data_IF_674318305508
#
_entry.id   IF_674318305508
#
_cell.length_a   1.000
_cell.length_b   1.000
_cell.length_c   1.000
_cell.angle_alpha   90.00
_cell.angle_beta   90.00
_cell.angle_gamma   90.00
#
_symmetry.space_group_name_H-M   'P 1'
#
loop_
_entity.id
_entity.type
_entity.pdbx_description
1 polymer ?
#
# COMPACT_ATOMS: atom_id res chain seq x y z
N UNK A 1 -25.22 32.12 -28.68
CA UNK A 1 -24.33 31.64 -27.72
C UNK A 1 -25.82 30.22 -27.54
N UNK A 2 -25.25 29.42 -28.04
CA UNK A 2 -26.49 27.99 -28.41
C UNK A 2 -26.42 27.46 -27.11
N UNK A 3 -27.37 26.83 -26.77
CA UNK A 3 -28.22 26.14 -25.43
C UNK A 3 -27.73 24.68 -26.02
N UNK A 4 -27.07 24.00 -25.28
CA UNK A 4 -27.01 22.62 -25.16
C UNK A 4 -28.03 21.81 -24.47
N UNK A 5 -28.75 20.86 -25.29
CA UNK A 5 -29.72 20.22 -24.56
C UNK A 5 -29.17 19.10 -23.35
N UNK A 6 -29.89 18.47 -22.11
CA UNK A 6 -28.99 17.75 -21.29
C UNK A 6 -29.73 16.69 -21.64
N UNK A 7 -29.07 15.80 -21.71
CA UNK A 7 -29.08 14.32 -22.31
C UNK A 7 -29.55 13.67 -20.70
N UNK A 8 -30.82 12.79 -21.11
CA UNK A 8 -31.36 11.72 -20.10
C UNK A 8 -30.70 10.41 -19.87
N UNK A 9 -30.79 9.71 -18.66
CA UNK A 9 -30.33 8.27 -18.66
C UNK A 9 -31.04 7.17 -19.33
N UNK A 10 -30.67 6.47 -20.44
CA UNK A 10 -30.97 5.19 -20.55
C UNK A 10 -31.11 4.43 -19.46
N UNK A 11 -32.27 4.10 -18.82
CA UNK A 11 -32.60 3.06 -18.34
C UNK A 11 -32.37 1.75 -19.46
N UNK A 12 -31.16 0.91 -19.20
CA UNK A 12 -30.82 -0.18 -19.54
C UNK A 12 -31.30 -1.54 -18.49
N UNK A 13 -32.55 -2.07 -19.71
CA UNK A 13 -32.68 -3.56 -19.16
C UNK A 13 -31.70 -4.42 -18.34
N UNK A 14 -31.35 -4.18 -17.44
CA UNK A 14 -30.35 -5.22 -16.37
C UNK A 14 -31.53 -6.56 -16.86
N UNK A 15 -31.38 -7.56 -17.67
CA UNK A 15 -30.99 -8.80 -18.37
C UNK A 15 -30.37 -9.73 -17.44
N UNK A 16 -30.57 -10.16 -16.25
CA UNK A 16 -29.85 -11.06 -15.16
C UNK A 16 -29.61 -12.47 -15.95
N UNK A 17 -28.84 -12.74 -16.37
CA UNK A 17 -28.17 -13.73 -17.16
C UNK A 17 -28.76 -15.14 -15.83
N UNK A 18 -29.45 -15.60 -16.51
CA UNK A 18 -30.04 -16.74 -15.63
C UNK A 18 -29.41 -17.75 -15.18
N UNK A 19 -28.79 -18.14 -13.90
CA UNK A 19 -27.38 -19.09 -13.72
C UNK A 19 -28.28 -20.49 -14.03
N UNK A 20 -27.38 -21.06 -14.96
CA UNK A 20 -27.21 -22.18 -15.75
C UNK A 20 -27.26 -22.60 -14.30
N UNK A 21 -27.73 -23.72 -14.16
CA UNK A 21 -27.46 -25.23 -13.04
C UNK A 21 -26.28 -25.65 -13.67
N UNK A 22 -24.72 -26.01 -13.38
CA UNK A 22 -24.36 -26.87 -13.95
C UNK A 22 -25.29 -28.59 -13.63
N UNK A 23 -25.65 -28.81 -15.00
CA UNK A 23 -26.01 -30.12 -14.97
C UNK A 23 -24.96 -31.21 -14.70
N UNK A 24 -24.69 -32.32 -14.42
CA UNK A 24 -23.63 -33.12 -14.84
C UNK A 24 -23.37 -33.35 -16.11
N UNK A 25 -22.29 -33.17 -16.58
CA UNK A 25 -21.66 -33.28 -18.03
C UNK A 25 -21.66 -34.98 -18.54
N UNK A 26 -22.62 -35.13 -19.16
CA UNK A 26 -22.18 -36.64 -19.67
C UNK A 26 -20.62 -37.05 -20.17
N UNK A 27 -20.38 -38.30 -20.13
CA UNK A 27 -19.47 -39.00 -20.08
C UNK A 27 -19.03 -38.56 -21.59
N UNK A 28 -19.36 -38.23 -22.61
CA UNK A 28 -19.01 -37.63 -23.81
C UNK A 28 -18.81 -36.70 -24.07
N UNK A 29 -19.09 -35.30 -23.15
CA UNK A 29 -19.19 -34.00 -22.86
C UNK A 29 -17.58 -34.01 -22.28
N UNK A 30 -17.12 -34.78 -21.12
CA UNK A 30 -16.20 -34.96 -20.49
C UNK A 30 -14.87 -35.52 -21.80
N UNK A 31 -15.14 -36.19 -22.42
CA UNK A 31 -14.38 -36.35 -23.43
C UNK A 31 -13.80 -35.77 -24.14
N UNK A 32 -15.08 -35.04 -25.00
CA UNK A 32 -14.96 -33.73 -25.77
C UNK A 32 -13.81 -32.94 -25.41
N UNK A 33 -13.94 -31.89 -23.84
CA UNK A 33 -13.66 -31.14 -23.55
C UNK A 33 -12.08 -31.25 -23.65
N UNK A 34 -11.51 -32.67 -22.67
CA UNK A 34 -10.35 -33.27 -22.88
C UNK A 34 -9.51 -33.16 -24.01
N UNK A 35 -10.26 -33.46 -24.94
CA UNK A 35 -9.74 -33.55 -26.58
C UNK A 35 -10.04 -31.90 -26.58
N UNK A 36 -9.93 -31.60 -26.84
CA UNK A 36 -10.45 -29.84 -26.65
C UNK A 36 -9.27 -29.55 -26.20
N UNK A 37 -8.85 -29.50 -25.09
CA UNK A 37 -7.59 -29.39 -24.33
C UNK A 37 -6.80 -29.69 -24.79
N UNK A 38 -6.27 -31.29 -24.98
CA UNK A 38 -5.49 -31.94 -25.54
C UNK A 38 -5.25 -31.47 -26.98
N UNK A 39 -5.92 -30.89 -27.62
CA UNK A 39 -5.40 -29.94 -29.27
C UNK A 39 -4.92 -28.38 -28.95
N UNK A 40 -5.41 -27.99 -27.54
CA UNK A 40 -5.11 -26.39 -27.65
C UNK A 40 -3.66 -26.31 -27.00
N UNK A 41 -3.81 -27.49 -26.10
CA UNK A 41 -2.04 -27.55 -25.32
C UNK A 41 -0.79 -28.12 -26.39
N UNK A 42 -1.12 -28.75 -27.89
CA UNK A 42 -0.71 -29.19 -28.99
C UNK A 42 -0.97 -27.95 -30.14
N UNK A 43 -0.89 -26.95 -29.55
CA UNK A 43 -0.98 -25.45 -30.26
C UNK A 43 -1.52 -25.32 -31.62
N UNK A 44 -2.73 -26.86 -31.66
CA UNK A 44 -3.71 -27.37 -32.89
C UNK A 44 -5.38 -26.36 -33.22
N UNK A 45 -5.64 -26.22 -31.45
CA UNK A 45 -7.32 -25.23 -31.28
C UNK A 45 -6.43 -24.22 -30.90
N UNK A 46 -7.48 -22.93 -31.17
CA UNK A 46 -7.30 -21.86 -30.22
C UNK A 46 -7.27 -21.69 -29.12
N UNK A 47 -6.40 -21.07 -28.69
CA UNK A 47 -6.53 -20.48 -26.63
C UNK A 47 -7.61 -19.91 -26.64
N UNK A 48 -8.20 -20.21 -24.89
CA UNK A 48 -9.19 -19.65 -24.53
C UNK A 48 -9.16 -18.49 -24.17
N UNK A 49 -9.34 -17.56 -24.62
CA UNK A 49 -9.99 -15.82 -23.77
C UNK A 49 -10.51 -15.80 -22.49
N UNK A 50 -9.63 -15.09 -21.80
CA UNK A 50 -10.26 -14.34 -20.11
C UNK A 50 -11.26 -13.54 -21.15
N UNK A 51 -12.62 -13.78 -20.72
CA UNK A 51 -13.87 -12.48 -20.52
C UNK A 51 -13.27 -11.01 -20.04
N UNK A 52 -12.89 -11.49 -18.82
CA UNK A 52 -12.15 -10.10 -18.25
C UNK A 52 -11.15 -9.46 -18.76
N UNK A 53 -10.27 -9.79 -18.77
CA UNK A 53 -8.98 -9.33 -19.56
C UNK A 53 -9.02 -8.94 -21.08
N UNK A 54 -9.58 -10.19 -21.72
CA UNK A 54 -9.70 -10.16 -22.65
C UNK A 54 -8.21 -10.31 -23.85
N UNK A 55 -7.45 -11.25 -22.79
CA UNK A 55 -6.45 -11.91 -22.97
C UNK A 55 -6.37 -13.18 -23.12
N UNK A 56 -5.75 -13.96 -23.73
CA UNK A 56 -5.47 -15.63 -24.24
C UNK A 56 -4.75 -16.09 -22.77
N UNK A 57 -5.63 -17.34 -22.59
CA UNK A 57 -5.40 -17.78 -21.12
C UNK A 57 -4.57 -19.21 -21.76
N UNK A 58 -3.38 -19.04 -21.24
CA UNK A 58 -2.57 -20.23 -21.74
C UNK A 58 -2.48 -21.56 -21.64
N UNK A 59 -3.49 -22.61 -22.86
CA UNK A 59 -3.77 -23.93 -22.65
C UNK A 59 -2.36 -24.69 -21.72
N UNK A 60 -1.33 -24.20 -21.33
CA UNK A 60 -0.72 -25.41 -20.68
C UNK A 60 -0.58 -25.23 -18.86
N UNK A 61 -1.95 -23.90 -18.68
CA UNK A 61 -2.09 -24.02 -17.17
C UNK A 61 -3.13 -25.16 -16.81
N UNK A 62 -2.50 -25.95 -15.84
CA UNK A 62 -3.46 -26.88 -15.41
C UNK A 62 -4.72 -26.50 -15.00
N UNK A 63 -5.96 -27.72 -15.35
CA UNK A 63 -7.06 -27.38 -14.83
C UNK A 63 -7.67 -26.87 -13.14
N UNK A 64 -6.66 -26.98 -12.62
CA UNK A 64 -7.00 -26.80 -10.87
C UNK A 64 -6.27 -25.04 -10.58
N UNK A 65 -6.00 -24.54 -11.68
CA UNK A 65 -5.54 -23.04 -11.48
C UNK A 65 -6.61 -22.40 -12.60
N UNK A 66 -6.84 -22.48 -13.43
CA UNK A 66 -7.99 -22.12 -14.78
C UNK A 66 -9.41 -22.17 -13.96
N UNK A 67 -9.43 -23.59 -13.35
CA UNK A 67 -11.16 -23.55 -12.82
C UNK A 67 -11.40 -22.51 -11.80
N UNK A 68 -12.15 -21.21 -12.28
CA UNK A 68 -12.44 -20.36 -10.81
C UNK A 68 -12.97 -21.70 -9.60
N UNK A 69 -12.78 -21.81 -8.34
CA UNK A 69 -13.40 -22.35 -7.45
C UNK A 69 -15.26 -21.62 -7.00
N UNK A 70 -15.89 -22.47 -6.88
CA UNK A 70 -17.44 -22.04 -6.27
C UNK A 70 -17.75 -21.58 -5.77
N UNK A 71 -16.83 -20.76 -4.83
CA UNK A 71 -17.62 -19.54 -3.98
C UNK A 71 -16.87 -18.21 -4.23
N UNK A 72 -16.35 -17.87 -5.40
CA UNK A 72 -16.21 -16.91 -6.01
C UNK A 72 -16.96 -16.99 -7.71
N UNK A 73 -18.33 -15.92 -7.61
CA UNK A 73 -18.81 -15.57 -8.31
C UNK A 73 -18.58 -15.45 -9.55
N UNK A 74 -17.61 -16.09 -10.52
CA UNK A 74 -17.24 -15.68 -11.60
C UNK A 74 -18.01 -16.69 -12.67
N UNK A 75 -19.37 -16.88 -12.74
CA UNK A 75 -19.46 -17.39 -13.67
C UNK A 75 -19.76 -17.13 -14.91
N UNK A 76 -19.12 -15.92 -15.24
CA UNK A 76 -18.97 -15.11 -16.48
C UNK A 76 -17.84 -15.67 -17.87
N UNK A 77 -17.45 -17.05 -17.18
CA UNK A 77 -16.68 -17.31 -18.51
C UNK A 77 -15.26 -18.43 -18.07
N UNK A 78 -14.62 -17.96 -18.58
CA UNK A 78 -12.81 -18.89 -18.31
C UNK A 78 -12.61 -17.81 -18.20
N UNK A 79 -11.80 -17.12 -16.77
CA UNK A 79 -10.92 -16.12 -16.41
C UNK A 79 -9.99 -16.49 -15.01
N UNK A 80 -9.16 -15.63 -15.31
CA UNK A 80 -7.76 -16.12 -14.19
C UNK A 80 -7.65 -15.23 -13.26
N UNK A 81 -8.66 -13.99 -12.96
CA UNK A 81 -9.12 -13.51 -12.26
C UNK A 81 -9.20 -13.55 -10.77
N UNK A 82 -9.54 -15.00 -10.58
CA UNK A 82 -9.50 -15.51 -8.73
C UNK A 82 -7.71 -15.54 -8.78
N UNK A 83 -6.96 -15.80 -9.73
CA UNK A 83 -5.52 -15.59 -9.29
C UNK A 83 -4.84 -14.43 -9.38
N UNK A 84 -5.03 -13.48 -9.35
CA UNK A 84 -4.65 -12.09 -9.21
C UNK A 84 -4.86 -12.05 -7.87
N UNK A 85 -3.91 -10.84 -7.72
CA UNK A 85 -3.99 -9.85 -5.95
C UNK A 85 -5.35 -9.34 -6.00
N UNK A 86 -6.38 -10.01 -5.19
CA UNK A 86 -7.59 -8.61 -5.16
C UNK A 86 -7.30 -8.05 -3.75
N UNK A 87 -5.93 -7.65 -3.39
CA UNK A 87 -5.90 -7.01 -2.64
C UNK A 87 -4.75 -6.43 -2.06
N UNK A 88 -3.81 -5.82 -3.22
CA UNK A 88 -2.44 -5.28 -3.14
C UNK A 88 -2.87 -3.99 -2.16
N UNK A 89 -1.84 -3.99 -1.06
CA UNK A 89 -1.80 -3.05 -0.05
C UNK A 89 -0.76 -2.10 -0.91
N UNK A 90 -1.56 -0.35 -0.96
CA UNK A 90 -0.01 0.02 -1.66
C UNK A 90 0.64 0.28 -0.71
N UNK A 91 1.85 -0.05 -1.50
CA UNK A 91 3.07 0.11 -0.95
C UNK A 91 3.62 1.41 -0.32
N UNK A 92 4.07 1.17 0.91
CA UNK A 92 4.86 2.24 1.73
C UNK A 92 4.71 3.69 1.34
N UNK A 93 4.12 4.22 1.97
CA UNK A 93 4.25 6.06 1.83
C UNK A 93 5.47 6.23 2.40
N UNK A 94 6.42 7.31 1.45
CA UNK A 94 7.60 7.38 1.83
C UNK A 94 7.66 8.37 3.18
N UNK A 95 6.58 8.29 4.02
CA UNK A 95 6.12 9.52 5.04
C UNK A 95 7.33 8.37 6.09
N UNK A 96 8.76 9.32 6.61
CA UNK A 96 9.43 9.62 7.94
C UNK A 96 8.68 9.77 8.57
N UNK A 97 8.75 9.64 9.88
CA UNK A 97 8.67 9.87 11.59
C UNK A 97 9.11 11.48 11.12
N UNK A 98 7.89 12.29 11.72
CA UNK A 98 8.18 13.49 11.92
C UNK A 98 9.42 13.65 13.43
N UNK A 99 10.35 14.32 13.09
CA UNK A 99 11.74 14.68 13.74
C UNK A 99 11.88 16.06 14.09
N UNK A 100 11.98 16.15 15.57
CA UNK A 100 11.86 17.33 16.31
C UNK A 100 10.80 18.86 16.21
N UNK A 101 9.83 18.36 15.55
CA UNK A 101 8.51 19.09 15.44
C UNK A 101 8.29 18.82 16.63
N UNK A 102 7.87 20.24 17.86
CA UNK A 102 7.34 20.82 18.64
C UNK A 102 5.84 21.06 18.87
N UNK A 103 5.18 20.92 19.43
CA UNK A 103 4.19 21.73 19.98
C UNK A 103 4.02 22.87 20.12
N UNK A 104 2.45 23.24 20.80
CA UNK A 104 3.07 24.33 21.48
C UNK A 104 3.34 24.48 22.55
N UNK A 105 4.01 25.81 23.02
CA UNK A 105 4.14 25.69 24.41
C UNK A 105 3.56 26.34 25.12
N UNK A 106 3.34 25.18 26.49
CA UNK A 106 2.34 24.66 27.83
C UNK A 106 2.50 26.22 28.14
N UNK A 107 1.77 27.36 28.72
CA UNK A 107 1.69 28.20 30.05
C UNK A 107 1.67 27.70 31.10
N UNK A 108 0.62 26.41 31.23
CA UNK A 108 0.43 25.98 32.72
C UNK A 108 0.56 24.74 32.47
N UNK A 109 1.00 24.13 34.18
CA UNK A 109 0.98 22.44 34.23
C UNK A 109 -0.21 21.65 34.21
N UNK A 110 -0.44 20.63 32.93
CA UNK A 110 -1.43 20.07 32.95
C UNK A 110 -1.69 18.63 33.95
N UNK A 111 -2.81 18.14 34.62
CA UNK A 111 -2.78 17.01 35.18
C UNK A 111 -2.29 16.03 34.50
N UNK A 112 -1.36 15.36 34.91
CA UNK A 112 -1.38 13.92 34.42
C UNK A 112 0.49 13.92 33.13
N UNK A 113 0.21 15.35 32.89
CA UNK A 113 2.05 15.53 32.18
C UNK A 113 3.24 15.17 33.04
N UNK A 114 4.05 14.64 32.61
CA UNK A 114 5.33 14.23 33.27
C UNK A 114 5.83 15.60 34.25
N UNK A 115 5.97 14.54 35.34
CA UNK A 115 6.02 15.80 36.52
C UNK A 115 7.11 16.85 36.08
N UNK A 116 8.45 15.95 35.76
CA UNK A 116 10.12 16.45 35.55
C UNK A 116 10.03 17.74 34.30
N UNK A 117 9.05 17.55 33.05
CA UNK A 117 9.39 18.61 31.81
C UNK A 117 8.09 19.28 31.31
N UNK A 118 6.83 18.43 32.04
CA UNK A 118 5.53 19.38 31.75
C UNK A 118 4.84 18.48 30.54
N UNK A 119 5.42 18.05 29.59
CA UNK A 119 5.08 17.20 28.31
C UNK A 119 3.91 15.61 28.70
N UNK A 120 2.70 15.88 27.85
CA UNK A 120 1.73 14.63 27.96
C UNK A 120 2.35 13.96 27.14
N UNK A 121 2.91 13.64 26.45
CA UNK A 121 3.40 12.63 25.90
C UNK A 121 4.54 11.21 26.30
N UNK A 122 4.56 11.36 27.81
CA UNK A 122 5.45 10.66 28.33
C UNK A 122 5.71 10.41 29.62
N UNK A 123 5.98 9.73 30.26
CA UNK A 123 6.33 10.05 32.13
C UNK A 123 7.16 10.08 32.37
N UNK A 124 7.03 10.30 33.93
CA UNK A 124 8.37 11.10 34.31
C UNK A 124 10.00 10.15 34.14
N UNK A 125 9.97 8.70 34.35
CA UNK A 125 11.09 8.12 33.90
C UNK A 125 11.29 7.77 32.72
N UNK A 126 11.08 8.16 31.70
CA UNK A 126 10.58 8.56 30.01
C UNK A 126 10.73 9.39 29.30
N UNK A 127 11.82 10.38 30.58
CA UNK A 127 11.55 12.13 30.18
C UNK A 127 12.66 12.25 29.54
N UNK A 128 12.82 12.84 28.24
CA UNK A 128 13.93 13.54 27.67
C UNK A 128 14.99 14.55 28.30
N UNK A 129 14.48 15.40 29.07
CA UNK A 129 14.66 16.65 29.97
C UNK A 129 15.80 16.18 31.04
N UNK A 130 16.87 16.80 31.33
CA UNK A 130 17.69 16.28 32.56
C UNK A 130 16.41 16.34 33.62
N UNK A 131 17.28 15.30 34.67
CA UNK A 131 15.87 15.28 36.05
C UNK A 131 16.25 16.58 37.01
N UNK A 132 15.08 16.80 36.71
CA UNK A 132 15.08 18.30 37.77
C UNK A 132 14.92 17.88 39.41
N UNK A 133 15.82 19.14 40.45
CA UNK A 133 15.41 18.77 41.87
C UNK A 133 13.71 18.78 42.02
N UNK A 134 13.47 20.40 41.59
CA UNK A 134 12.08 20.55 41.70
C UNK A 134 11.74 20.36 40.09
N UNK A 135 10.15 19.43 39.87
CA UNK A 135 10.24 19.40 38.59
C UNK A 135 9.02 20.60 38.33
N UNK A 136 8.68 20.72 37.03
CA UNK A 136 7.54 21.50 36.59
C UNK A 136 6.00 21.45 37.20
N UNK A 137 6.01 20.10 37.55
CA UNK A 137 4.68 20.14 38.85
C UNK A 137 4.71 20.94 39.78
N UNK A 138 5.55 21.14 40.76
CA UNK A 138 5.55 22.01 41.68
C UNK A 138 6.62 23.72 40.89
N UNK A 139 7.04 23.89 40.07
CA UNK A 139 7.38 24.98 39.99
C UNK A 139 6.23 26.07 38.78
N UNK A 140 6.07 25.01 37.95
CA UNK A 140 5.20 25.37 36.73
C UNK A 140 6.18 26.10 36.17
N UNK A 141 7.69 26.30 35.64
CA UNK A 141 8.57 26.86 34.53
C UNK A 141 8.83 25.96 33.89
N UNK A 142 9.76 26.78 32.55
CA UNK A 142 10.20 25.64 31.39
C UNK A 142 9.48 24.37 31.48
N UNK A 143 8.16 24.49 30.85
CA UNK A 143 7.39 23.20 30.56
C UNK A 143 7.94 23.24 29.12
N UNK A 144 7.60 22.37 28.85
CA UNK A 144 7.98 21.20 27.28
C UNK A 144 6.75 21.20 26.22
N UNK A 145 7.11 21.71 25.02
CA UNK A 145 5.93 21.36 24.55
C UNK A 145 5.34 19.93 23.94
N UNK A 146 4.56 19.32 23.41
CA UNK A 146 4.42 17.90 23.14
C UNK A 146 4.76 17.55 22.14
N UNK A 147 5.48 16.51 22.13
CA UNK A 147 6.40 15.96 21.28
C UNK A 147 5.03 14.90 20.22
N UNK A 148 5.23 15.09 18.81
CA UNK A 148 4.20 14.70 17.80
C UNK A 148 4.61 12.56 17.47
N UNK A 149 3.12 11.86 17.87
CA UNK A 149 3.36 11.01 18.09
C UNK A 149 2.33 10.03 17.03
N UNK A 150 2.88 9.52 15.86
CA UNK A 150 2.83 8.84 14.92
C UNK A 150 2.90 7.39 15.07
N UNK A 151 2.10 6.90 14.06
CA UNK A 151 1.63 5.22 14.10
C UNK A 151 1.66 5.16 12.63
N UNK A 152 2.94 4.67 12.10
CA UNK A 152 3.11 4.35 10.47
C UNK A 152 3.03 2.99 10.58
N UNK A 153 2.20 1.94 9.44
CA UNK A 153 2.15 1.02 9.02
C UNK A 153 2.88 0.77 7.95
N UNK A 154 4.02 0.22 8.25
CA UNK A 154 5.23 0.25 6.94
C UNK A 154 5.50 -1.37 6.77
N UNK A 155 6.27 -1.34 5.55
CA UNK A 155 6.40 -2.88 5.12
C UNK A 155 7.80 -3.64 5.71
N UNK A 156 8.34 -4.32 5.46
CA UNK A 156 10.23 -4.84 6.06
C UNK A 156 11.39 -3.78 6.02
N UNK A 157 10.86 -3.63 4.74
CA UNK A 157 12.08 -2.90 4.11
C UNK A 157 11.97 -1.71 4.66
N UNK A 158 10.77 -0.82 4.23
CA UNK A 158 10.87 0.39 4.62
C UNK A 158 11.08 0.74 6.75
N UNK A 159 10.58 -0.17 7.37
CA UNK A 159 11.45 -0.30 8.65
C UNK A 159 12.82 -0.68 8.57
N UNK A 160 12.98 -1.21 7.70
CA UNK A 160 15.05 -2.11 8.09
C UNK A 160 15.85 -0.50 7.04
N UNK A 161 15.44 0.30 6.36
CA UNK A 161 15.92 1.43 5.22
C UNK A 161 16.76 2.19 6.52
N UNK A 162 18.23 2.09 6.50
CA UNK A 162 19.34 2.95 6.45
C UNK A 162 19.10 4.20 6.40
N UNK A 163 18.36 4.98 5.41
CA UNK A 163 18.16 5.86 4.43
C UNK A 163 16.94 6.68 4.82
N UNK A 164 16.07 6.30 5.95
CA UNK A 164 14.90 6.64 6.26
C UNK A 164 15.04 7.97 6.74
N UNK A 165 14.35 8.94 6.26
CA UNK A 165 14.42 10.21 6.67
C UNK A 165 15.96 11.13 6.32
N UNK A 166 16.00 10.65 5.58
CA UNK A 166 17.75 11.58 4.68
C UNK A 166 17.05 12.71 4.23
N UNK A 167 17.55 13.54 4.23
CA UNK A 167 17.05 14.84 3.77
C UNK A 167 18.27 14.84 2.13
N UNK A 168 17.12 14.82 1.27
CA UNK A 168 18.10 15.36 -0.02
C UNK A 168 18.79 16.34 -0.23
N UNK A 169 18.76 17.26 0.52
CA UNK A 169 19.54 18.68 1.02
C UNK A 169 21.15 18.74 1.08
N UNK A 170 21.08 17.64 2.07
CA UNK A 170 22.68 17.16 2.97
C UNK A 170 23.55 16.86 1.90
N UNK A 171 23.46 16.26 1.03
CA UNK A 171 24.13 15.37 -0.13
C UNK A 171 24.96 16.72 -1.09
N UNK A 172 24.39 17.53 -0.89
CA UNK A 172 25.06 19.01 -1.20
C UNK A 172 26.59 18.93 -0.88
N UNK A 173 26.49 18.71 0.91
CA UNK A 173 27.83 18.87 1.34
C UNK A 173 28.85 17.44 1.15
N UNK A 174 28.07 16.43 0.06
CA UNK A 174 29.24 15.43 -0.29
C UNK A 174 29.46 16.40 -1.47
N UNK A 175 28.81 16.84 -2.57
CA UNK A 175 29.15 17.69 -3.47
C UNK A 175 30.65 18.72 -3.19
N UNK A 176 30.07 19.15 -2.44
CA UNK A 176 31.27 20.33 -1.94
C UNK A 176 32.43 20.21 -1.67
N UNK A 177 32.48 18.78 -0.57
CA UNK A 177 33.65 18.45 -0.44
C UNK A 177 34.03 17.59 -1.60
N UNK A 178 33.54 16.87 -2.68
CA UNK A 178 34.64 16.41 -3.65
C UNK A 178 35.20 17.41 -4.57
N UNK A 179 34.13 18.32 -4.97
CA UNK A 179 35.03 19.73 -5.34
C UNK A 179 36.24 20.16 -4.94
N UNK A 180 36.13 20.20 -3.74
CA UNK A 180 37.83 20.77 -2.80
C UNK A 180 38.38 19.88 -2.86
N UNK A 181 38.66 18.22 -3.12
CA UNK A 181 39.73 17.87 -3.30
C UNK A 181 39.67 17.86 -4.49
N UNK A 182 39.11 17.63 -6.15
CA UNK A 182 39.64 18.15 -6.94
C UNK A 182 40.06 19.04 -6.98
N UNK A 183 39.72 20.43 -6.30
CA UNK A 183 40.56 21.71 -6.90
C UNK A 183 41.90 21.58 -5.85
N UNK A 184 41.61 20.83 -5.28
CA UNK A 184 43.54 20.80 -4.00
C UNK A 184 44.72 19.48 -5.14
N UNK A 185 44.11 18.58 -6.16
CA UNK A 185 44.11 18.23 -7.07
C UNK A 185 44.88 18.75 -7.85
N UNK A 186 44.20 19.72 -8.65
CA UNK A 186 44.69 20.23 -9.65
C UNK A 186 45.54 21.82 -9.47
N UNK A 187 46.06 22.36 -8.16
CA UNK A 187 46.59 23.13 -7.64
C UNK A 187 48.08 22.12 -7.40
N UNK A 188 47.72 21.15 -7.48
CA UNK A 188 49.31 20.13 -7.05
C UNK A 188 49.90 19.46 -8.60
#
# INVERSE_FOLDING_TARGET
MASSPKAAPATGANATPAAAAEGFKGRDDFRREKQLQEARMAGTADAEVDVNTGKMINPHNPQFITKAPWYLEQNQGPSLAHQHAWNLKQHDSKDTYTRGTKGDLKTKFVKGACENCGSTTHTRKDCFERPRKKGAKWTGRNLASDDYVENLDMDYDAKHDRWRGYDPSEYMEVIKNADEVEEARKKK
#
